data_IF_481290335243
#
_entry.id   IF_481290335243
#
_cell.length_a   1.000
_cell.length_b   1.000
_cell.length_c   1.000
_cell.angle_alpha   90.00
_cell.angle_beta   90.00
_cell.angle_gamma   90.00
#
_symmetry.space_group_name_H-M   'P 1'
#
loop_
_entity.id
_entity.type
_entity.pdbx_description
1 polymer ?
#
# COMPACT_ATOMS: atom_id res chain seq x y z
N UNK A 1 15.99 4.26 4.56
CA UNK A 1 16.59 5.55 4.71
C UNK A 1 17.91 5.57 3.50
N UNK A 2 18.59 4.73 3.52
CA UNK A 2 19.33 4.31 2.36
C UNK A 2 19.09 4.69 0.95
N UNK A 3 17.97 4.09 0.66
CA UNK A 3 17.24 3.83 -1.21
C UNK A 3 17.26 5.53 -0.97
N UNK A 4 16.07 6.23 0.02
CA UNK A 4 15.66 7.76 -0.04
C UNK A 4 16.82 8.53 -0.38
N UNK A 5 17.99 8.06 -0.03
CA UNK A 5 19.52 8.95 -0.15
C UNK A 5 19.72 8.73 -1.55
N UNK A 6 19.94 7.34 -2.34
CA UNK A 6 20.49 7.37 -3.43
C UNK A 6 19.28 8.14 -4.60
N UNK A 7 18.12 8.05 -4.49
CA UNK A 7 17.48 8.23 -5.27
C UNK A 7 16.55 10.13 -5.02
N UNK A 8 17.34 10.98 -4.27
CA UNK A 8 17.12 12.42 -4.55
C UNK A 8 17.14 12.96 -5.50
N UNK A 9 18.11 12.74 -6.09
CA UNK A 9 18.53 13.46 -7.56
C UNK A 9 17.38 13.10 -8.59
N UNK A 10 16.06 12.24 -8.39
CA UNK A 10 16.01 11.74 -9.66
C UNK A 10 13.76 11.92 -8.87
N UNK A 11 13.63 13.37 -9.34
CA UNK A 11 12.44 13.38 -8.95
C UNK A 11 11.15 12.82 -9.00
N UNK A 12 10.99 12.53 -10.17
CA UNK A 12 10.33 11.48 -10.81
C UNK A 12 10.13 9.76 -10.27
N UNK A 13 11.23 9.64 -9.48
CA UNK A 13 11.06 8.34 -8.33
C UNK A 13 10.06 8.20 -7.29
N UNK A 14 8.91 7.96 -7.23
CA UNK A 14 8.10 7.65 -5.79
C UNK A 14 8.79 6.14 -5.05
N UNK A 15 9.13 5.95 -4.28
CA UNK A 15 9.34 5.00 -3.13
C UNK A 15 8.24 4.68 -2.22
N UNK A 16 8.27 3.57 -2.58
CA UNK A 16 6.99 2.86 -1.83
C UNK A 16 7.51 1.59 -1.06
N UNK A 17 6.78 0.77 -0.25
CA UNK A 17 6.76 -0.16 1.17
C UNK A 17 5.91 -1.39 0.47
N UNK A 18 6.47 -2.45 0.28
CA UNK A 18 6.17 -3.43 0.26
C UNK A 18 5.56 -4.33 1.39
N UNK A 19 4.66 -5.24 1.07
CA UNK A 19 4.16 -6.47 2.19
C UNK A 19 3.91 -5.49 3.44
N UNK A 20 2.97 -4.98 3.46
CA UNK A 20 2.40 -4.43 4.69
C UNK A 20 1.29 -4.87 4.71
N UNK A 21 1.07 -5.61 6.07
CA UNK A 21 -0.18 -6.71 6.48
C UNK A 21 -0.89 -6.08 7.94
N UNK A 22 -0.44 -5.14 8.38
CA UNK A 22 -1.10 -4.33 9.74
C UNK A 22 -0.93 -3.31 9.71
N UNK A 23 -1.38 -2.56 10.32
CA UNK A 23 -1.15 -1.14 11.31
C UNK A 23 -0.23 -0.57 11.83
N UNK A 24 0.39 -1.71 12.59
CA UNK A 24 1.89 -1.40 13.02
C UNK A 24 2.77 -1.27 11.94
N UNK A 25 3.07 -2.21 11.43
CA UNK A 25 3.59 -1.90 10.34
C UNK A 25 3.50 -0.72 9.05
N UNK A 26 1.77 -0.76 9.07
CA UNK A 26 1.91 0.35 8.51
C UNK A 26 1.88 1.66 8.88
N UNK A 27 1.89 2.22 10.02
CA UNK A 27 2.55 3.00 10.92
C UNK A 27 4.07 3.33 10.70
N UNK A 28 4.74 2.15 10.53
CA UNK A 28 6.35 2.07 10.23
C UNK A 28 6.63 2.66 9.26
N UNK A 29 6.02 1.77 8.42
CA UNK A 29 6.38 2.47 6.83
C UNK A 29 6.13 4.07 6.51
N UNK A 30 5.18 4.55 7.33
CA UNK A 30 4.62 6.72 7.31
C UNK A 30 5.92 6.88 7.74
N UNK A 31 6.29 6.16 8.95
CA UNK A 31 7.49 7.40 9.50
C UNK A 31 8.53 7.17 8.80
N UNK A 32 8.84 6.04 7.93
CA UNK A 32 10.24 5.92 7.40
C UNK A 32 9.98 6.74 5.98
N UNK A 33 8.97 7.64 5.33
CA UNK A 33 8.61 8.27 4.54
C UNK A 33 8.18 7.57 3.39
N UNK A 34 7.42 6.18 2.73
CA UNK A 34 7.01 5.67 2.47
C UNK A 34 5.86 6.74 1.63
N UNK A 35 5.47 6.58 -0.06
CA UNK A 35 5.20 7.62 -0.70
C UNK A 35 3.78 6.38 -1.22
N UNK A 36 4.04 5.53 -1.23
CA UNK A 36 2.57 4.63 -1.44
C UNK A 36 2.97 3.19 -0.83
N UNK A 37 2.46 2.23 -0.11
CA UNK A 37 2.22 0.83 0.03
C UNK A 37 1.59 -0.05 -0.63
N UNK A 38 2.06 -1.24 -0.98
CA UNK A 38 1.56 -2.48 -1.79
C UNK A 38 1.38 -3.47 -0.55
N UNK A 39 0.26 -4.17 -0.51
CA UNK A 39 -0.20 -5.37 0.57
C UNK A 39 -0.32 -6.97 -0.71
N UNK A 40 -0.24 -7.98 -0.27
CA UNK A 40 -0.93 -9.10 -0.92
C UNK A 40 -2.60 -9.23 -0.65
N UNK A 41 -3.25 -8.47 0.11
CA UNK A 41 -4.42 -8.88 0.42
C UNK A 41 -5.04 -7.07 0.72
N UNK A 42 -6.38 -6.88 1.09
CA UNK A 42 -7.27 -5.86 1.91
C UNK A 42 -7.15 -6.23 3.47
N UNK A 43 -6.81 -5.13 3.96
CA UNK A 43 -7.31 -4.98 5.40
C UNK A 43 -7.63 -3.53 5.28
N UNK A 44 -8.64 -3.42 6.12
CA UNK A 44 -9.48 -2.67 6.51
C UNK A 44 -9.03 -1.43 7.59
N UNK A 45 -7.69 -2.22 8.69
CA UNK A 45 -7.12 -0.86 9.87
C UNK A 45 -6.21 -0.56 8.87
N UNK A 46 -5.67 -1.00 8.52
CA UNK A 46 -4.24 -0.61 7.27
C UNK A 46 -4.94 0.59 6.00
N UNK A 47 -6.15 0.35 5.47
CA UNK A 47 -6.67 1.31 4.68
C UNK A 47 -7.09 2.68 5.60
N UNK A 48 -8.11 2.36 6.47
CA UNK A 48 -8.11 4.01 7.19
C UNK A 48 -6.64 4.47 7.90
N UNK A 49 -5.92 3.90 8.32
CA UNK A 49 -4.34 4.33 8.32
C UNK A 49 -3.93 5.23 7.35
N UNK A 50 -3.90 4.55 6.37
CA UNK A 50 -3.48 5.29 5.18
C UNK A 50 -4.16 6.25 4.61
N UNK A 51 -5.83 6.36 4.44
CA UNK A 51 -6.34 7.21 3.88
C UNK A 51 -6.13 8.24 5.32
N UNK A 52 -5.86 8.50 6.51
CA UNK A 52 -5.98 9.76 7.01
C UNK A 52 -4.50 9.99 7.38
N UNK A 53 -3.55 9.79 6.64
CA UNK A 53 -2.33 10.23 6.27
C UNK A 53 -2.09 10.48 5.06
N UNK A 54 -3.37 10.16 4.19
CA UNK A 54 -2.94 10.93 2.63
C UNK A 54 -2.17 9.81 2.07
N UNK A 55 -1.90 8.81 2.20
CA UNK A 55 -0.75 7.87 1.31
C UNK A 55 -1.46 7.00 0.86
N UNK A 56 -1.07 6.63 -0.68
CA UNK A 56 -1.82 5.74 -1.43
C UNK A 56 -1.31 4.36 -0.90
N UNK A 57 -2.69 3.43 -0.59
CA UNK A 57 -2.72 1.95 -0.23
C UNK A 57 -2.98 1.11 -1.54
N UNK A 58 -2.53 0.13 -1.78
CA UNK A 58 -2.74 -0.37 -3.38
C UNK A 58 -2.79 -2.38 -2.77
N UNK A 59 -3.67 -2.31 -2.05
CA UNK A 59 -4.17 -3.86 -1.81
C UNK A 59 -4.06 -5.01 -3.15
N UNK A 60 -3.68 -6.19 -2.73
CA UNK A 60 -3.74 -7.52 -3.30
C UNK A 60 -5.31 -7.95 -2.95
N UNK A 61 -6.06 -8.20 -4.18
CA UNK A 61 -7.12 -8.82 -4.35
C UNK A 61 -7.33 -9.97 -5.53
N UNK A 62 -8.10 -10.58 -4.83
CA UNK A 62 -8.18 -12.06 -5.96
C UNK A 62 -9.69 -11.94 -6.48
N UNK A 63 -10.90 -11.52 -5.32
CA UNK A 63 -12.37 -11.59 -5.63
C UNK A 63 -12.82 -10.34 -5.95
N UNK A 64 -13.99 -9.92 -6.88
CA UNK A 64 -15.00 -9.07 -7.05
C UNK A 64 -15.34 -8.44 -5.50
N UNK A 65 -15.46 -9.79 -4.85
CA UNK A 65 -15.92 -8.87 -3.42
C UNK A 65 -15.05 -8.07 -3.20
N UNK A 66 -13.73 -8.58 -2.49
CA UNK A 66 -12.33 -8.43 -2.07
C UNK A 66 -12.18 -6.57 -2.86
N UNK A 67 -12.34 -6.61 -4.06
CA UNK A 67 -12.26 -5.26 -5.31
C UNK A 67 -12.96 -4.35 -4.68
N UNK A 68 -14.43 -4.80 -4.40
CA UNK A 68 -15.83 -3.74 -3.93
C UNK A 68 -15.42 -3.23 -2.85
N UNK A 69 -15.17 -4.36 -1.90
CA UNK A 69 -14.88 -3.71 -0.13
C UNK A 69 -13.76 -2.56 -0.23
N UNK A 70 -12.41 -3.13 -0.88
CA UNK A 70 -11.26 -2.16 -1.05
C UNK A 70 -12.00 -0.71 -1.04
N UNK A 71 -12.86 -0.60 -2.49
CA UNK A 71 -12.86 0.37 -2.97
C UNK A 71 -13.63 1.69 -2.19
N UNK A 72 -14.83 0.81 -1.41
CA UNK A 72 -16.01 1.52 -0.07
C UNK A 72 -15.02 2.13 0.82
N UNK A 73 -13.68 1.51 1.17
CA UNK A 73 -12.90 2.04 2.32
C UNK A 73 -11.66 3.32 1.01
N UNK A 74 -12.17 3.57 0.76
CA UNK A 74 -11.66 4.82 -0.86
C UNK A 74 -10.16 4.39 -1.10
N UNK A 75 -9.97 3.27 -1.49
CA UNK A 75 -8.34 2.62 -2.18
C UNK A 75 -9.04 2.82 -4.02
N UNK A 76 -8.27 4.01 -4.49
CA UNK A 76 -8.25 4.07 -5.68
C UNK A 76 -7.49 2.99 -6.56
N UNK A 77 -6.28 2.53 -6.50
CA UNK A 77 -5.74 1.57 -7.21
C UNK A 77 -5.93 -0.26 -6.42
N UNK A 78 -6.06 -1.02 -6.74
CA UNK A 78 -6.79 -2.48 -6.46
C UNK A 78 -5.18 -3.32 -7.42
N UNK A 79 -4.24 -3.82 -7.05
CA UNK A 79 -3.41 -5.20 -7.28
C UNK A 79 -4.10 -6.34 -7.26
N UNK A 80 -5.00 -6.35 -8.63
CA UNK A 80 -5.26 -7.81 -9.13
C UNK A 80 -3.97 -8.91 -8.74
N UNK A 81 -3.85 -9.58 -7.72
CA UNK A 81 -2.96 -10.44 -7.24
C UNK A 81 -3.03 -11.86 -7.02
N UNK A 82 -3.04 -12.81 -7.72
CA UNK A 82 -3.20 -13.94 -6.95
C UNK A 82 -1.88 -14.49 -6.74
N UNK A 83 -1.60 -15.68 -5.70
CA UNK A 83 -0.18 -16.06 -5.07
C UNK A 83 -0.61 -17.54 -5.85
N UNK A 84 -1.82 -18.05 -6.56
CA UNK A 84 -1.79 -18.94 -7.32
C UNK A 84 -1.28 -18.65 -8.31
N UNK A 85 -0.09 -19.04 -8.76
CA UNK A 85 0.60 -19.92 -9.84
C UNK A 85 0.13 -21.04 -10.19
N UNK A 86 -0.70 -20.61 -11.95
CA UNK A 86 -1.66 -21.76 -12.10
C UNK A 86 -0.06 -22.13 -12.96
#
# INVERSE_FOLDING_TARGET
>A
QELAAMYQEYPVVILGVGTVLDATTARLAIMVGAQFVVSPCFDEETAKIYNLYQIPYLPGCITITEMKTALTYGVDIIKLFSDIAF
#
